data_IF_838585709571
#
_entry.id   IF_838585709571
#
_cell.length_a   1.000
_cell.length_b   1.000
_cell.length_c   1.000
_cell.angle_alpha   90.00
_cell.angle_beta   90.00
_cell.angle_gamma   90.00
#
_symmetry.space_group_name_H-M   'P 1'
#
loop_
_entity.id
_entity.type
_entity.pdbx_description
1 polymer ?
#
# COMPACT_ATOMS: atom_id res chain seq x y z
N UNK A 1 -7.23 -22.32 57.62
CA UNK A 1 -6.33 -21.75 57.05
C UNK A 1 -5.75 -22.70 56.15
N UNK A 2 -6.25 -23.25 54.62
CA UNK A 2 -5.47 -23.90 53.75
C UNK A 2 -5.60 -23.53 52.67
N UNK A 3 -4.37 -23.02 52.06
CA UNK A 3 -4.33 -22.73 50.85
C UNK A 3 -3.72 -23.97 50.00
N UNK A 4 -4.96 -23.70 49.03
CA UNK A 4 -4.80 -24.79 47.79
C UNK A 4 -4.00 -24.23 46.47
N UNK A 5 -2.59 -25.35 46.83
CA UNK A 5 -1.69 -25.41 45.71
C UNK A 5 -2.35 -25.19 44.52
N UNK A 6 -2.44 -24.93 43.25
CA UNK A 6 -2.60 -25.86 41.88
C UNK A 6 -1.88 -26.68 41.68
N UNK A 7 -2.44 -27.58 41.32
CA UNK A 7 -1.98 -29.06 41.04
C UNK A 7 -0.88 -28.63 39.97
N UNK A 8 0.09 -29.83 39.86
CA UNK A 8 0.94 -29.73 38.62
C UNK A 8 1.00 -30.20 37.26
N UNK A 9 -0.39 -30.62 37.17
CA UNK A 9 -1.05 -31.00 35.61
C UNK A 9 -1.66 -29.42 35.33
N UNK A 10 -2.03 -28.42 35.95
CA UNK A 10 -2.10 -27.27 35.47
C UNK A 10 -1.39 -26.31 35.22
N UNK A 11 0.19 -26.46 35.62
CA UNK A 11 1.45 -26.07 35.31
C UNK A 11 1.82 -26.55 33.91
N UNK A 12 1.59 -27.62 33.95
CA UNK A 12 2.47 -28.54 32.82
C UNK A 12 1.77 -28.03 31.19
N UNK A 13 0.57 -27.55 31.63
CA UNK A 13 -0.29 -27.02 30.38
C UNK A 13 -0.11 -25.77 30.15
N UNK A 14 0.61 -24.68 31.08
CA UNK A 14 1.05 -23.09 30.34
C UNK A 14 1.91 -23.19 29.62
N UNK A 15 2.89 -24.33 29.95
CA UNK A 15 4.26 -24.69 29.18
C UNK A 15 4.17 -25.43 28.26
N UNK A 16 3.22 -25.71 26.99
CA UNK A 16 3.60 -26.39 25.65
C UNK A 16 3.77 -25.50 24.71
N UNK A 17 4.84 -24.72 24.45
CA UNK A 17 5.16 -24.55 23.11
C UNK A 17 4.55 -24.65 21.89
N UNK A 18 3.32 -23.81 21.92
CA UNK A 18 2.10 -23.52 20.84
C UNK A 18 3.64 -23.18 19.40
N UNK A 19 4.70 -23.87 19.34
CA UNK A 19 5.60 -23.26 17.87
C UNK A 19 5.08 -24.41 16.76
N UNK A 20 4.36 -24.52 16.25
CA UNK A 20 3.76 -25.05 15.08
C UNK A 20 4.67 -24.94 14.09
N UNK A 21 5.35 -25.44 13.67
CA UNK A 21 5.82 -24.74 12.24
C UNK A 21 4.72 -24.77 11.43
N UNK A 22 3.69 -23.59 11.01
CA UNK A 22 2.95 -23.41 9.80
C UNK A 22 4.15 -23.67 8.75
N UNK A 23 3.57 -24.84 8.33
CA UNK A 23 4.20 -25.48 6.82
C UNK A 23 4.72 -24.05 5.74
N UNK A 24 5.83 -24.03 5.26
CA UNK A 24 6.12 -22.09 4.12
C UNK A 24 4.69 -22.79 3.71
N UNK A 25 3.70 -21.70 3.37
CA UNK A 25 2.99 -21.54 2.68
C UNK A 25 3.25 -21.83 1.10
N UNK A 26 2.98 -22.29 -0.07
CA UNK A 26 3.71 -22.66 -1.48
C UNK A 26 3.06 -21.05 -2.07
N UNK A 27 4.01 -20.06 -2.19
CA UNK A 27 3.84 -19.04 -3.07
C UNK A 27 2.42 -19.08 -4.02
N UNK A 28 1.71 -18.21 -3.81
CA UNK A 28 0.79 -17.78 -4.74
C UNK A 28 0.76 -17.58 -6.04
N UNK A 29 -0.47 -17.87 -7.17
CA UNK A 29 0.42 -17.85 -8.47
C UNK A 29 0.34 -15.77 -8.73
N UNK A 30 -0.41 -15.30 -7.99
CA UNK A 30 0.53 -13.65 -8.32
C UNK A 30 1.47 -13.40 -7.76
N UNK A 31 2.11 -14.08 -6.63
CA UNK A 31 3.11 -13.96 -6.38
C UNK A 31 4.42 -14.02 -7.35
N UNK A 32 3.94 -15.55 -7.93
CA UNK A 32 4.56 -15.71 -8.82
C UNK A 32 4.99 -15.02 -10.27
N UNK A 33 3.61 -14.83 -10.86
CA UNK A 33 3.55 -13.86 -11.86
C UNK A 33 4.55 -12.33 -11.83
N UNK A 34 4.46 -11.57 -10.41
CA UNK A 34 4.78 -10.76 -10.35
C UNK A 34 6.07 -10.50 -10.26
N UNK A 35 6.90 -11.53 -9.80
CA UNK A 35 8.74 -12.17 -9.58
C UNK A 35 8.60 -12.22 -10.92
N UNK A 36 8.33 -12.96 -11.70
CA UNK A 36 8.59 -13.61 -13.04
C UNK A 36 8.75 -12.11 -14.14
N UNK A 37 7.83 -11.29 -13.78
CA UNK A 37 7.29 -10.15 -14.64
C UNK A 37 8.72 -9.28 -14.22
N UNK A 38 8.97 -9.05 -12.60
CA UNK A 38 10.28 -8.08 -12.77
C UNK A 38 11.54 -8.73 -12.86
N UNK A 39 11.80 -10.26 -12.94
CA UNK A 39 12.72 -11.13 -13.37
C UNK A 39 13.16 -10.36 -14.76
N UNK A 40 12.50 -10.83 -15.43
CA UNK A 40 12.31 -10.30 -17.24
C UNK A 40 12.02 -9.37 -17.90
N UNK A 41 11.81 -8.03 -16.99
CA UNK A 41 12.05 -7.16 -17.24
C UNK A 41 13.48 -6.06 -16.79
N UNK A 42 13.79 -6.96 -15.64
CA UNK A 42 15.01 -6.42 -14.89
C UNK A 42 16.44 -7.19 -15.89
N UNK A 43 16.49 -8.28 -16.59
CA UNK A 43 17.10 -8.96 -17.14
C UNK A 43 17.38 -8.19 -18.07
N UNK A 44 16.25 -8.24 -18.99
CA UNK A 44 15.92 -7.13 -20.64
C UNK A 44 16.63 -6.13 -20.55
N UNK A 45 16.67 -5.15 -19.42
CA UNK A 45 16.91 -3.71 -19.61
C UNK A 45 18.68 -3.88 -19.22
N UNK A 46 19.25 -4.55 -18.23
CA UNK A 46 20.34 -5.12 -17.86
C UNK A 46 21.18 -5.45 -18.97
N UNK A 47 20.24 -6.50 -20.06
CA UNK A 47 21.13 -6.86 -21.04
C UNK A 47 21.50 -5.76 -21.77
N UNK A 48 20.40 -4.90 -21.97
CA UNK A 48 20.28 -4.12 -23.21
C UNK A 48 21.29 -3.05 -22.69
N UNK A 49 21.39 -2.31 -21.53
CA UNK A 49 22.45 -1.75 -20.77
C UNK A 49 23.71 -2.25 -20.93
N UNK A 50 24.01 -3.28 -20.52
CA UNK A 50 25.00 -3.91 -20.61
C UNK A 50 25.88 -4.06 -22.11
N UNK A 51 25.07 -4.80 -22.85
CA UNK A 51 25.44 -4.56 -24.96
C UNK A 51 25.29 -3.47 -25.24
N UNK A 52 24.74 -2.18 -25.09
CA UNK A 52 25.04 -1.02 -25.15
C UNK A 52 26.38 -0.42 -25.04
N UNK A 53 27.03 -0.73 -24.07
CA UNK A 53 28.30 0.06 -23.19
C UNK A 53 29.40 -1.08 -23.61
N UNK A 54 28.99 -2.33 -23.67
CA UNK A 54 30.43 -3.01 -23.78
C UNK A 54 30.46 -3.21 -25.94
N UNK A 55 29.48 -3.24 -26.13
CA UNK A 55 29.45 -3.33 -27.83
C UNK A 55 28.77 -2.46 -28.79
N UNK A 56 28.90 -0.76 -28.74
CA UNK A 56 27.85 0.25 -28.86
C UNK A 56 27.32 0.24 -30.53
N UNK A 57 28.37 0.14 -30.94
CA UNK A 57 28.21 -0.31 -32.63
C UNK A 57 27.21 -1.68 -32.93
N UNK A 58 27.71 -2.59 -32.71
CA UNK A 58 26.64 -3.86 -32.91
C UNK A 58 25.31 -3.54 -31.84
N UNK A 59 25.00 -2.97 -30.72
CA UNK A 59 24.00 -2.31 -30.08
C UNK A 59 23.38 -1.52 -30.93
N UNK A 60 23.79 -0.55 -31.47
CA UNK A 60 23.11 0.28 -32.45
C UNK A 60 22.46 0.21 -33.78
N UNK A 61 23.73 -0.97 -34.21
CA UNK A 61 23.29 -1.61 -35.56
C UNK A 61 21.79 -2.54 -35.14
N UNK A 62 22.05 -3.26 -33.94
CA UNK A 62 20.62 -4.65 -33.79
C UNK A 62 19.56 -3.69 -32.98
N UNK A 63 19.62 -2.54 -32.52
CA UNK A 63 18.54 -1.41 -32.55
C UNK A 63 18.29 -0.72 -33.79
N UNK A 64 18.66 -0.62 -34.68
CA UNK A 64 18.03 0.28 -35.83
C UNK A 64 18.59 1.82 -35.18
N UNK A 65 19.37 1.75 -34.65
CA UNK A 65 19.60 3.44 -34.60
C UNK A 65 21.33 3.92 -35.51
N UNK A 66 21.23 5.42 -35.57
CA UNK A 66 22.70 5.79 -36.19
C UNK A 66 23.37 5.60 -35.07
N UNK A 67 24.91 5.32 -35.82
CA UNK A 67 26.16 4.99 -34.54
C UNK A 67 26.74 6.02 -34.33
N UNK A 68 26.04 6.40 -32.97
CA UNK A 68 26.77 7.41 -32.39
C UNK A 68 27.03 7.41 -30.88
N UNK A 69 28.06 6.61 -30.70
CA UNK A 69 29.07 5.92 -29.74
C UNK A 69 28.82 6.52 -28.15
N UNK A 70 28.92 8.01 -28.06
CA UNK A 70 28.65 8.23 -26.67
C UNK A 70 27.11 8.65 -26.23
N UNK A 71 25.90 8.34 -27.30
CA UNK A 71 24.63 8.50 -26.95
C UNK A 71 24.26 7.29 -26.51
N UNK A 72 25.18 5.97 -27.38
CA UNK A 72 24.49 4.89 -27.21
C UNK A 72 24.81 4.36 -25.88
N UNK A 73 26.57 4.65 -25.38
CA UNK A 73 27.02 4.71 -23.97
C UNK A 73 26.04 5.34 -22.71
N UNK A 74 25.21 6.62 -22.97
CA UNK A 74 24.61 7.06 -22.30
C UNK A 74 23.29 6.48 -22.14
N UNK A 75 22.65 5.72 -23.01
CA UNK A 75 21.69 5.50 -22.83
C UNK A 75 21.71 4.21 -22.29
N UNK A 76 22.42 3.52 -22.57
CA UNK A 76 23.10 2.15 -21.99
C UNK A 76 23.50 2.29 -20.12
N UNK A 77 23.82 3.32 -20.12
CA UNK A 77 23.96 3.63 -18.64
C UNK A 77 22.72 3.88 -17.57
N UNK A 78 21.84 4.40 -18.29
CA UNK A 78 20.24 4.84 -17.74
C UNK A 78 19.43 3.17 -17.73
N UNK A 79 20.03 2.32 -19.14
CA UNK A 79 19.20 0.89 -19.13
C UNK A 79 19.91 0.42 -18.09
N UNK A 80 21.16 -0.25 -17.85
CA UNK A 80 21.88 -0.72 -16.74
C UNK A 80 21.54 -0.26 -15.40
N UNK A 81 21.56 1.08 -14.95
CA UNK A 81 20.87 1.75 -13.95
C UNK A 81 19.50 1.09 -13.71
N UNK A 82 18.50 1.03 -14.08
CA UNK A 82 17.22 0.73 -14.21
C UNK A 82 16.93 -1.17 -14.31
N UNK A 83 17.30 -1.49 -14.65
CA UNK A 83 17.51 -2.64 -15.44
C UNK A 83 18.06 -3.79 -13.68
N UNK A 84 19.46 -3.00 -12.96
CA UNK A 84 19.97 -3.22 -11.97
C UNK A 84 18.68 -2.79 -10.61
N UNK A 85 18.24 -1.64 -10.63
CA UNK A 85 17.17 -1.30 -9.76
C UNK A 85 15.75 -2.09 -10.00
N UNK A 86 15.66 -2.53 -11.10
CA UNK A 86 14.56 -3.97 -11.00
C UNK A 86 14.95 -5.29 -10.83
N UNK A 87 16.18 -5.57 -10.57
CA UNK A 87 16.58 -6.80 -10.32
C UNK A 87 17.19 -6.81 -8.61
N UNK A 88 17.45 -5.75 -7.59
CA UNK A 88 17.45 -5.29 -6.71
C UNK A 88 16.16 -5.64 -6.13
N UNK A 89 14.89 -4.91 -6.57
CA UNK A 89 13.81 -4.93 -6.29
C UNK A 89 13.28 -6.73 -5.93
N UNK A 90 13.81 -7.32 -6.43
CA UNK A 90 13.22 -8.83 -6.03
C UNK A 90 13.88 -9.57 -4.84
N UNK A 91 15.17 -9.00 -4.29
CA UNK A 91 15.44 -8.81 -3.15
C UNK A 91 14.72 -7.92 -2.08
N UNK A 92 14.92 -6.79 -2.00
CA UNK A 92 13.95 -5.87 -1.49
C UNK A 92 12.51 -5.79 -1.64
N UNK A 93 11.75 -6.32 -1.21
CA UNK A 93 10.21 -6.81 -1.78
C UNK A 93 9.62 -5.28 -1.08
N UNK A 94 10.05 -4.50 -0.23
CA UNK A 94 9.28 -3.36 0.25
C UNK A 94 9.47 -2.76 -1.41
N UNK A 95 10.40 -2.15 -2.02
CA UNK A 95 10.47 -1.17 -2.80
C UNK A 95 9.61 -2.23 -3.95
N UNK A 96 9.06 -3.17 -4.45
CA UNK A 96 8.80 -3.45 -5.38
C UNK A 96 7.72 -3.10 -6.61
N UNK A 97 7.26 -2.34 -5.73
CA UNK A 97 5.81 -2.24 -6.14
C UNK A 97 6.10 -0.45 -6.70
N UNK A 98 6.93 0.49 -6.01
CA UNK A 98 7.84 1.29 -6.64
C UNK A 98 8.16 1.15 -7.95
N UNK A 99 9.10 0.44 -7.55
CA UNK A 99 10.09 0.18 -9.03
C UNK A 99 8.93 -0.22 -10.07
N UNK A 100 8.15 -0.95 -10.01
CA UNK A 100 7.33 -1.73 -11.32
C UNK A 100 6.30 -0.49 -11.30
N UNK A 101 6.01 0.73 -10.39
CA UNK A 101 5.63 1.55 -11.25
C UNK A 101 6.09 2.67 -12.28
N UNK A 102 7.86 2.92 -11.71
CA UNK A 102 8.63 3.84 -12.46
C UNK A 102 9.06 3.26 -13.47
N UNK A 103 9.44 1.99 -13.64
CA UNK A 103 9.67 0.83 -14.59
C UNK A 103 8.54 1.07 -15.92
N UNK A 104 7.17 0.93 -15.41
CA UNK A 104 5.91 0.96 -15.99
C UNK A 104 6.10 2.19 -16.73
N UNK A 105 6.00 3.68 -16.48
CA UNK A 105 6.08 4.89 -16.70
C UNK A 105 7.56 5.20 -17.92
N UNK A 106 8.32 4.38 -17.27
CA UNK A 106 9.76 4.43 -18.57
C UNK A 106 9.55 3.92 -19.91
N UNK A 107 9.07 2.41 -19.30
CA UNK A 107 8.38 1.32 -20.57
C UNK A 107 7.24 2.17 -21.48
N UNK A 108 6.62 2.37 -20.72
CA UNK A 108 5.15 3.55 -21.43
C UNK A 108 5.64 4.52 -22.39
N UNK A 109 6.71 4.93 -22.00
CA UNK A 109 7.07 6.25 -22.54
C UNK A 109 7.67 6.16 -23.86
N UNK A 110 8.61 4.47 -23.43
CA UNK A 110 9.51 4.39 -24.63
C UNK A 110 8.63 3.97 -25.90
N UNK A 111 7.82 2.93 -25.36
CA UNK A 111 6.87 2.04 -26.48
C UNK A 111 6.01 3.48 -27.47
N UNK A 112 5.76 4.45 -26.40
CA UNK A 112 5.39 5.75 -27.60
C UNK A 112 6.20 6.14 -28.06
N UNK A 113 7.35 6.52 -27.60
CA UNK A 113 8.55 7.05 -28.67
C UNK A 113 8.81 6.38 -29.86
N UNK A 114 8.70 4.91 -29.76
CA UNK A 114 8.58 4.02 -31.13
C UNK A 114 7.30 4.00 -32.04
N UNK A 115 6.18 4.17 -31.21
CA UNK A 115 5.00 4.65 -32.14
C UNK A 115 4.94 5.62 -33.02
N UNK A 116 5.53 6.91 -32.22
CA UNK A 116 5.34 8.44 -32.80
C UNK A 116 6.62 7.96 -34.13
N UNK A 117 8.26 7.79 -33.36
CA UNK A 117 9.31 8.19 -34.32
C UNK A 117 9.62 7.19 -35.26
N UNK A 118 8.85 6.26 -35.75
CA UNK A 118 8.55 5.14 -36.64
C UNK A 118 9.71 5.45 -37.14
N UNK A 119 9.71 6.89 -37.98
CA UNK A 119 10.64 7.08 -38.80
C UNK A 119 11.93 7.54 -39.00
N UNK A 120 12.19 7.62 -37.60
CA UNK A 120 13.62 7.99 -37.25
C UNK A 120 14.47 7.10 -36.99
N UNK A 121 14.23 5.91 -36.75
CA UNK A 121 14.83 4.83 -36.50
C UNK A 121 14.35 3.98 -35.70
N UNK A 122 14.91 2.32 -35.50
CA UNK A 122 14.35 1.67 -35.06
C UNK A 122 13.46 0.27 -35.49
N UNK A 123 12.90 -0.64 -35.02
CA UNK A 123 12.19 -1.32 -36.10
C UNK A 123 10.33 -1.42 -35.86
N UNK A 124 10.24 -1.38 -36.55
CA UNK A 124 8.58 -1.34 -36.59
C UNK A 124 7.70 -2.62 -35.84
N UNK A 125 8.56 -3.82 -35.00
CA UNK A 125 7.97 -4.75 -34.13
C UNK A 125 8.62 -3.96 -32.78
N UNK A 126 9.36 -3.12 -32.77
CA UNK A 126 9.60 -2.96 -31.43
C UNK A 126 8.53 -2.38 -30.35
N UNK A 127 7.84 -1.46 -30.62
CA UNK A 127 6.99 -0.48 -30.20
C UNK A 127 5.91 -1.96 -29.42
N UNK A 128 5.29 -2.79 -30.38
CA UNK A 128 4.34 -3.69 -29.76
C UNK A 128 5.33 -4.66 -28.73
N UNK A 129 6.28 -5.18 -28.78
CA UNK A 129 6.97 -6.04 -27.72
C UNK A 129 7.41 -4.83 -26.59
N UNK A 130 7.67 -3.68 -26.36
CA UNK A 130 7.17 -2.66 -25.40
C UNK A 130 6.22 -2.26 -24.74
N UNK A 131 5.40 -2.57 -25.58
CA UNK A 131 3.74 -1.79 -25.14
C UNK A 131 3.43 -3.30 -24.73
N UNK A 132 3.66 -4.55 -24.92
CA UNK A 132 3.35 -5.79 -24.47
C UNK A 132 4.30 -5.84 -22.89
N UNK A 133 5.34 -5.51 -22.62
CA UNK A 133 5.99 -5.34 -21.13
C UNK A 133 5.56 -4.69 -20.25
N UNK A 134 4.79 -3.62 -21.43
CA UNK A 134 4.21 -2.41 -20.37
C UNK A 134 3.00 -3.11 -19.69
N UNK A 135 2.07 -3.53 -20.73
CA UNK A 135 0.99 -4.16 -20.22
C UNK A 135 1.35 -5.47 -19.15
N UNK A 136 2.26 -6.45 -19.30
CA UNK A 136 2.46 -6.89 -18.29
C UNK A 136 3.11 -6.35 -17.24
N UNK A 137 3.87 -5.45 -16.99
CA UNK A 137 3.99 -4.58 -16.19
C UNK A 137 2.92 -4.07 -15.19
N UNK A 138 2.11 -3.09 -15.61
CA UNK A 138 0.89 -2.85 -15.26
C UNK A 138 -0.37 -4.40 -14.59
N UNK A 139 -0.18 -5.32 -15.02
CA UNK A 139 -0.90 -6.34 -14.43
C UNK A 139 0.28 -6.37 -13.35
N UNK A 140 0.78 -6.62 -13.32
CA UNK A 140 2.17 -7.13 -12.03
C UNK A 140 1.90 -5.68 -10.90
N UNK A 141 1.87 -4.61 -11.49
CA UNK A 141 1.80 -3.97 -10.25
C UNK A 141 0.17 -3.69 -9.68
N UNK A 142 -0.48 -3.97 -10.61
CA UNK A 142 -1.78 -4.38 -10.22
C UNK A 142 -2.24 -5.52 -9.04
N UNK A 143 -1.39 -6.30 -9.43
CA UNK A 143 -1.79 -7.54 -8.31
C UNK A 143 -0.90 -7.16 -7.08
N UNK A 144 0.64 -6.66 -7.37
CA UNK A 144 1.67 -6.21 -6.02
C UNK A 144 0.54 -5.08 -5.37
N UNK A 145 -0.35 -4.30 -5.61
CA UNK A 145 -0.45 -3.35 -5.27
C UNK A 145 -1.96 -4.03 -4.13
N UNK A 146 -2.59 -5.21 -4.99
CA UNK A 146 -3.52 -5.67 -4.23
C UNK A 146 -3.37 -6.69 -3.52
N UNK A 147 -2.15 -7.42 -3.50
CA UNK A 147 -1.22 -7.98 -1.96
C UNK A 147 -0.62 -7.13 -0.98
N UNK A 148 -0.43 -5.96 -0.84
CA UNK A 148 -0.13 -4.77 -0.30
C UNK A 148 -1.51 -4.63 0.26
N UNK A 149 -2.77 -4.71 -0.17
CA UNK A 149 -4.11 -3.94 0.46
C UNK A 149 -4.04 -2.50 -0.51
N UNK A 150 -3.30 -2.55 -0.81
CA UNK A 150 -3.55 -1.12 -1.62
C UNK A 150 -2.52 -0.03 -0.74
N UNK A 151 -2.07 -0.06 -0.11
CA UNK A 151 -0.76 0.62 1.46
C UNK A 151 0.18 0.55 0.46
N UNK A 152 0.91 1.66 0.03
CA UNK A 152 2.40 1.70 -0.65
C UNK A 152 2.93 2.67 0.22
N UNK A 153 2.70 3.62 1.01
CA UNK A 153 3.55 4.58 1.82
C UNK A 153 3.82 3.53 2.92
N UNK A 154 4.61 4.85 3.86
CA UNK A 154 5.44 4.39 5.01
C UNK A 154 4.15 3.82 6.49
N UNK A 155 4.28 3.07 7.00
CA UNK A 155 3.25 2.59 7.51
C UNK A 155 4.48 2.78 9.04
N UNK A 156 3.52 3.22 9.54
CA UNK A 156 3.88 3.78 11.02
C UNK A 156 3.44 2.75 11.94
N UNK A 157 4.85 1.76 13.19
CA UNK A 157 3.83 1.06 14.06
C UNK A 157 2.69 1.17 15.27
N UNK A 158 2.23 0.53 15.52
CA UNK A 158 1.83 0.27 16.93
C UNK A 158 2.20 -0.06 18.18
N UNK A 159 2.23 0.77 19.34
CA UNK A 159 2.99 0.68 20.34
C UNK A 159 1.82 -0.32 20.76
N UNK A 160 0.49 -0.01 20.72
CA UNK A 160 -1.01 -0.62 21.73
C UNK A 160 -1.12 -1.98 20.62
N UNK A 161 -0.93 -3.65 21.14
CA UNK A 161 -1.13 -4.81 20.20
C UNK A 161 -2.60 -4.76 19.99
N UNK A 162 -3.31 -4.05 20.11
CA UNK A 162 -4.44 -3.82 19.81
C UNK A 162 -4.98 -2.82 18.49
N UNK A 163 -4.00 -2.47 18.26
CA UNK A 163 -4.39 -1.54 16.49
C UNK A 163 -3.16 -2.38 16.10
N UNK A 164 -2.03 -3.32 15.96
CA UNK A 164 -0.99 -3.98 15.28
C UNK A 164 -1.92 -4.26 14.11
N UNK A 165 -3.49 -4.87 14.10
CA UNK A 165 -3.90 -5.79 13.29
C UNK A 165 -4.32 -4.43 12.15
N UNK A 166 -4.59 -3.28 12.96
CA UNK A 166 -4.98 -1.85 11.97
C UNK A 166 -3.47 -1.49 11.14
N UNK A 167 -2.59 -1.69 11.32
CA UNK A 167 -1.13 -0.96 10.82
C UNK A 167 -1.55 -1.26 9.03
N UNK A 168 -1.33 -2.30 8.55
CA UNK A 168 -1.57 -2.80 7.09
C UNK A 168 -2.67 -2.57 6.88
N UNK A 169 -4.33 -2.68 7.66
CA UNK A 169 -5.61 -2.88 7.24
C UNK A 169 -5.50 -1.35 6.25
N UNK A 170 -6.13 -1.74 4.41
CA UNK A 170 -6.60 -0.61 3.95
C UNK A 170 -7.82 0.00 4.56
N UNK A 171 -8.91 -0.77 4.40
CA UNK A 171 -10.31 -0.28 5.15
C UNK A 171 -10.40 -1.42 6.59
N UNK A 172 -10.89 -0.13 6.92
CA UNK A 172 -11.71 -0.56 8.86
C UNK A 172 -13.13 0.25 8.56
N UNK A 173 -13.56 -1.04 9.33
CA UNK A 173 -15.30 -1.02 9.29
C UNK A 173 -15.06 -0.24 10.86
N UNK A 174 -15.97 1.15 11.07
CA UNK A 174 -16.03 2.22 11.98
C UNK A 174 -17.20 1.80 12.66
N UNK A 175 -17.61 1.49 13.01
CA UNK A 175 -18.99 1.42 13.76
C UNK A 175 -18.97 2.51 14.98
N UNK A 176 -20.52 3.77 14.66
CA UNK A 176 -20.79 4.28 15.32
C UNK A 176 -22.16 4.10 16.22
N UNK A 177 -22.58 5.02 17.06
CA UNK A 177 -24.07 4.58 17.64
C UNK A 177 -25.34 5.77 17.13
N UNK A 178 -26.60 5.53 16.71
CA UNK A 178 -27.31 6.71 17.10
C UNK A 178 -27.80 6.91 18.02
N UNK A 179 -28.30 7.97 18.79
CA UNK A 179 -29.28 8.37 19.96
C UNK A 179 -30.02 7.13 21.05
N UNK A 180 -30.25 6.45 19.76
CA UNK A 180 -31.13 5.33 20.18
C UNK A 180 -30.16 3.65 20.09
N UNK A 181 -29.11 4.00 20.40
CA UNK A 181 -28.02 2.75 20.51
C UNK A 181 -27.84 2.02 19.55
N UNK A 182 -28.86 2.14 18.26
CA UNK A 182 -28.58 1.53 17.11
C UNK A 182 -26.94 1.98 16.27
N UNK A 183 -26.67 0.67 16.22
CA UNK A 183 -25.20 0.11 15.61
C UNK A 183 -24.96 1.09 14.22
N UNK A 184 -23.73 2.14 13.62
CA UNK A 184 -23.75 2.41 11.81
C UNK A 184 -22.59 1.94 11.75
N UNK A 185 -22.44 0.84 10.72
CA UNK A 185 -20.78 0.89 10.33
C UNK A 185 -20.55 1.30 8.82
N UNK A 186 -19.29 2.03 9.00
CA UNK A 186 -18.80 2.64 7.88
C UNK A 186 -17.34 2.63 7.83
N UNK A 187 -17.40 2.10 6.31
CA UNK A 187 -15.75 1.20 5.96
C UNK A 187 -15.34 2.90 5.91
N UNK A 188 -13.96 2.90 6.14
CA UNK A 188 -13.16 4.47 6.19
C UNK A 188 -11.61 3.42 5.95
N UNK A 189 -10.36 4.62 5.31
CA UNK A 189 -9.52 4.40 5.60
C UNK A 189 -8.70 5.06 7.04
N UNK A 190 -8.07 4.53 7.93
CA UNK A 190 -7.60 4.68 8.64
C UNK A 190 -5.89 4.30 8.62
N UNK A 191 -4.88 5.38 9.47
CA UNK A 191 -3.45 5.10 9.77
C UNK A 191 -3.39 5.17 11.35
N UNK A 192 -2.44 4.15 11.92
CA UNK A 192 -2.00 4.23 12.97
C UNK A 192 -0.61 4.92 13.54
N UNK A 193 -0.62 5.40 14.52
CA UNK A 193 0.51 6.32 14.76
C UNK A 193 0.66 6.11 16.46
N UNK A 194 1.92 4.68 16.28
CA UNK A 194 1.63 4.68 18.53
C UNK A 194 0.51 3.77 19.00
N UNK A 195 0.14 4.48 19.75
CA UNK A 195 -1.91 4.19 20.83
C UNK A 195 -2.51 4.52 20.06
N UNK A 196 -2.94 5.40 19.54
CA UNK A 196 -3.80 6.29 18.43
C UNK A 196 -3.88 5.63 16.64
N UNK A 197 -5.06 5.55 16.23
CA UNK A 197 -5.17 5.65 14.94
C UNK A 197 -6.09 6.99 14.76
N UNK A 198 -5.92 7.09 13.34
CA UNK A 198 -6.36 8.26 12.82
C UNK A 198 -7.26 7.96 11.77
N UNK A 199 -8.71 8.45 11.34
CA UNK A 199 -9.45 8.62 10.08
C UNK A 199 -9.82 10.24 9.75
N UNK A 200 -10.47 10.36 8.41
CA UNK A 200 -10.79 11.67 7.71
C UNK A 200 -11.97 11.44 7.83
N UNK A 201 -12.86 11.59 7.87
CA UNK A 201 -14.17 12.26 6.69
C UNK A 201 -14.74 13.70 6.78
N UNK A 202 -15.83 13.78 6.08
CA UNK A 202 -16.68 15.18 5.60
C UNK A 202 -17.68 15.79 7.64
N UNK A 203 -17.38 16.78 7.40
CA UNK A 203 -17.79 17.37 8.27
C UNK A 203 -20.03 17.15 9.00
N UNK A 204 -20.29 17.42 7.52
CA UNK A 204 -21.85 16.60 7.21
C UNK A 204 -22.33 15.28 7.31
N UNK A 205 -21.57 14.46 7.28
CA UNK A 205 -21.46 13.12 7.18
C UNK A 205 -21.93 12.62 8.77
N UNK A 206 -22.84 11.35 8.16
CA UNK A 206 -23.83 11.41 9.52
C UNK A 206 -23.23 10.71 10.75
N UNK A 207 -21.87 10.31 10.16
CA UNK A 207 -20.88 9.33 11.83
C UNK A 207 -20.49 10.25 12.29
N UNK A 208 -19.79 11.58 11.88
CA UNK A 208 -19.34 12.78 12.13
C UNK A 208 -20.71 13.39 13.60
N UNK A 209 -21.74 13.07 12.83
CA UNK A 209 -22.91 13.54 13.49
C UNK A 209 -22.71 12.93 15.08
N UNK A 210 -22.89 11.49 14.89
CA UNK A 210 -22.99 10.30 15.53
C UNK A 210 -21.72 10.42 16.81
N UNK A 211 -20.30 10.13 16.47
CA UNK A 211 -19.37 10.61 17.05
C UNK A 211 -19.49 11.95 18.06
N UNK A 212 -20.13 13.01 17.77
CA UNK A 212 -20.22 14.16 18.49
C UNK A 212 -21.08 13.49 19.30
N UNK A 213 -22.99 13.01 19.30
CA UNK A 213 -23.43 12.82 20.38
C UNK A 213 -22.97 11.60 21.28
N UNK A 214 -21.89 10.87 20.77
CA UNK A 214 -21.73 9.99 21.15
C UNK A 214 -20.25 9.31 20.71
N UNK A 215 -18.90 9.74 21.81
CA UNK A 215 -17.55 8.92 21.12
C UNK A 215 -17.24 7.62 21.41
N UNK A 216 -18.27 6.76 21.85
CA UNK A 216 -17.62 5.26 21.62
C UNK A 216 -17.83 5.25 20.48
N UNK A 217 -16.92 4.61 19.63
CA UNK A 217 -16.78 3.59 18.81
C UNK A 217 -16.21 2.48 18.58
N UNK A 218 -16.40 1.25 17.36
CA UNK A 218 -15.68 0.10 17.78
C UNK A 218 -15.05 -0.03 16.42
N UNK A 219 -14.10 -0.59 16.17
CA UNK A 219 -13.24 -0.44 14.95
C UNK A 219 -12.92 -1.80 14.54
N UNK A 220 -12.73 -2.22 13.47
CA UNK A 220 -12.51 -4.14 12.99
C UNK A 220 -12.32 -3.57 11.78
N UNK A 221 -11.03 -4.63 11.29
CA UNK A 221 -10.42 -4.72 9.86
C UNK A 221 -11.89 -5.52 8.81
N UNK A 222 -11.65 -4.49 7.72
CA UNK A 222 -12.85 -4.67 6.95
C UNK A 222 -12.71 -5.11 5.62
N UNK A 223 -13.60 -5.93 4.57
CA UNK A 223 -13.53 -5.63 2.84
C UNK A 223 -13.87 -3.87 3.06
N UNK A 224 -13.59 -3.57 1.70
CA UNK A 224 -13.83 -2.27 0.63
C UNK A 224 -15.68 -2.12 1.07
N UNK A 225 -15.81 -3.12 1.01
CA UNK A 225 -17.71 -3.20 0.72
C UNK A 225 -17.92 -2.91 2.73
N UNK A 226 -16.95 -3.02 3.69
CA UNK A 226 -17.51 -3.07 5.00
C UNK A 226 -17.99 -4.16 5.67
N UNK A 227 -17.33 -5.25 5.35
CA UNK A 227 -17.81 -6.33 5.36
C UNK A 227 -16.40 -6.73 7.04
N UNK A 228 -16.49 -7.06 7.89
CA UNK A 228 -15.40 -7.41 9.04
C UNK A 228 -15.06 -8.63 8.36
N UNK A 229 -13.42 -8.20 8.51
CA UNK A 229 -12.64 -9.84 8.15
C UNK A 229 -11.94 -9.85 9.58
N UNK A 230 -12.37 -9.61 11.10
CA UNK A 230 -11.37 -9.52 12.27
C UNK A 230 -12.53 -9.23 13.18
N UNK A 231 -12.13 -9.79 14.63
CA UNK A 231 -12.69 -8.84 15.59
C UNK A 231 -12.51 -7.50 15.95
N UNK A 232 -13.71 -6.81 16.41
CA UNK A 232 -13.69 -5.50 16.57
C UNK A 232 -13.31 -4.85 17.78
N UNK A 233 -12.76 -4.09 17.89
CA UNK A 233 -11.96 -3.58 19.55
C UNK A 233 -12.89 -1.99 19.83
N UNK A 234 -12.88 -1.83 20.92
CA UNK A 234 -13.52 -0.61 21.34
C UNK A 234 -12.90 0.45 21.08
N UNK A 235 -13.10 1.94 20.82
CA UNK A 235 -12.58 3.02 21.06
C UNK A 235 -13.12 3.95 21.38
N UNK A 236 -12.48 5.11 21.83
CA UNK A 236 -13.06 6.39 22.26
C UNK A 236 -12.62 7.64 20.81
N UNK A 237 -13.66 8.29 19.90
CA UNK A 237 -13.37 8.98 19.13
C UNK A 237 -13.48 10.20 19.42
N UNK A 238 -12.34 11.30 19.32
CA UNK A 238 -11.81 12.47 19.40
C UNK A 238 -11.63 13.31 18.33
N UNK A 239 -12.79 14.46 17.96
CA UNK A 239 -12.54 15.35 16.68
C UNK A 239 -10.66 16.11 16.90
N UNK A 240 -10.04 16.41 16.15
CA UNK A 240 -8.67 16.83 16.38
C UNK A 240 -9.16 18.46 15.32
N UNK A 241 -8.19 19.54 15.90
CA UNK A 241 -8.16 20.80 15.69
C UNK A 241 -6.68 20.78 15.56
N UNK A 242 -6.24 21.99 14.84
CA UNK A 242 -5.09 22.79 14.97
C UNK A 242 -3.85 21.88 13.99
N UNK A 243 -2.54 21.71 15.25
CA UNK A 243 -1.65 21.06 14.48
C UNK A 243 -2.07 19.27 14.56
N UNK A 244 -2.65 18.59 15.25
CA UNK A 244 -2.81 17.61 15.53
C UNK A 244 -3.99 17.18 14.09
N UNK A 245 -4.40 18.29 13.13
CA UNK A 245 -4.84 17.61 11.97
C UNK A 245 -4.11 17.80 11.11
N UNK A 246 -3.21 18.53 10.91
CA UNK A 246 -2.01 18.32 9.87
C UNK A 246 -1.32 16.91 9.93
N UNK A 247 -0.67 16.49 11.21
CA UNK A 247 -0.12 15.15 11.58
C UNK A 247 -0.97 14.25 11.32
N UNK A 248 -2.31 13.87 11.37
CA UNK A 248 -2.89 13.06 11.00
C UNK A 248 -3.18 13.16 9.13
N UNK A 249 -3.30 14.24 8.66
CA UNK A 249 -3.35 13.90 7.72
C UNK A 249 -2.30 13.94 6.54
N UNK A 250 -0.99 14.21 7.25
CA UNK A 250 0.19 13.47 6.79
C UNK A 250 -0.03 12.30 7.06
N UNK A 251 -0.20 11.44 8.16
CA UNK A 251 -0.17 9.93 8.72
C UNK A 251 -0.73 9.31 7.43
N UNK A 252 -2.52 9.84 7.48
CA UNK A 252 -3.27 8.78 6.42
C UNK A 252 -2.63 9.16 4.64
N UNK A 253 -1.93 10.47 4.38
CA UNK A 253 -1.24 10.77 3.15
C UNK A 253 -0.53 9.61 2.92
N UNK A 254 0.72 9.08 4.07
CA UNK A 254 1.69 8.72 4.12
C UNK A 254 1.50 6.89 3.70
N UNK A 255 0.15 6.61 4.33
CA UNK A 255 -0.64 5.24 4.37
C UNK A 255 -0.87 5.31 2.85
N UNK A 256 -1.36 5.83 2.08
CA UNK A 256 -2.24 6.04 1.36
C UNK A 256 -2.20 7.12 0.60
N UNK A 257 -1.37 7.29 -0.12
CA UNK A 257 -0.69 8.71 -1.18
C UNK A 257 -1.33 9.30 -2.25
N UNK A 258 -1.95 8.02 -2.96
CA UNK A 258 -3.16 8.12 -4.41
C UNK A 258 -4.45 8.54 -3.51
N UNK A 259 -4.57 7.50 -2.79
CA UNK A 259 -6.23 8.21 -2.24
C UNK A 259 -6.29 9.56 -1.44
N UNK A 260 -5.62 9.71 0.06
CA UNK A 260 -5.37 10.83 0.41
C UNK A 260 -4.45 11.66 0.41
N UNK A 261 -3.25 11.56 -0.50
CA UNK A 261 -2.77 12.74 -1.06
C UNK A 261 -3.28 13.42 -2.62
N UNK A 262 -3.71 12.86 -3.21
CA UNK A 262 -4.37 13.33 -4.38
C UNK A 262 -6.16 13.32 -4.25
N UNK A 263 -6.47 12.28 -4.32
CA UNK A 263 -8.24 12.25 -4.95
C UNK A 263 -9.13 12.65 -3.77
N UNK A 264 -8.66 12.06 -3.01
CA UNK A 264 -9.40 12.82 -1.49
C UNK A 264 -9.37 14.18 -1.44
N UNK A 265 -8.09 14.99 -1.32
CA UNK A 265 -8.18 16.36 -1.51
C UNK A 265 -8.82 17.17 -2.06
N UNK A 266 -8.51 16.44 -3.77
CA UNK A 266 -9.73 17.27 -4.99
C UNK A 266 -10.99 16.80 -4.90
N UNK A 267 -11.72 15.86 -4.51
CA UNK A 267 -12.99 15.57 -4.02
C UNK A 267 -13.75 16.47 -3.01
N UNK A 268 -13.12 16.70 -2.18
CA UNK A 268 -13.56 17.54 -0.90
C UNK A 268 -13.52 19.10 -1.54
N UNK A 269 -12.42 19.36 -2.16
CA UNK A 269 -12.71 21.01 -3.05
C UNK A 269 -13.79 20.56 -3.65
N UNK A 270 -13.93 20.02 -4.15
CA UNK A 270 -15.09 20.13 -5.66
C UNK A 270 -16.55 19.62 -4.64
N UNK A 271 -16.41 19.01 -4.03
CA UNK A 271 -17.60 18.41 -3.06
C UNK A 271 -18.15 19.51 -1.71
N UNK A 272 -17.51 20.26 -2.16
CA UNK A 272 -17.28 21.42 0.01
C UNK A 272 -18.43 21.90 -0.32
N UNK A 273 -19.48 22.21 -1.09
CA UNK A 273 -20.74 22.93 -0.84
C UNK A 273 -21.92 21.79 -0.37
N UNK A 274 -21.24 20.89 -0.60
CA UNK A 274 -22.35 19.51 -0.06
C UNK A 274 -21.71 19.17 0.90
N UNK A 275 -20.59 18.63 1.15
CA UNK A 275 -20.02 17.91 2.32
C UNK A 275 -19.87 18.28 3.60
N UNK A 276 -19.24 19.65 3.42
CA UNK A 276 -18.88 20.70 4.58
C UNK A 276 -17.17 20.21 4.64
N UNK A 277 -16.59 20.70 5.47
CA UNK A 277 -15.07 20.86 5.68
C UNK A 277 -14.82 19.29 5.42
N UNK A 278 -13.65 19.18 5.68
CA UNK A 278 -12.85 17.48 5.61
C UNK A 278 -12.52 18.09 7.61
N UNK A 279 -12.90 16.69 8.34
CA UNK A 279 -12.34 16.69 9.77
C UNK A 279 -11.57 15.82 9.73
N UNK A 280 -10.88 15.35 10.93
CA UNK A 280 -10.36 14.49 11.71
C UNK A 280 -10.77 14.20 12.92
N UNK A 281 -10.49 12.60 13.09
CA UNK A 281 -11.16 12.03 14.31
C UNK A 281 -9.44 11.41 14.46
N UNK A 282 -9.47 11.27 16.01
CA UNK A 282 -8.37 10.44 16.73
C UNK A 282 -9.18 9.48 17.41
N UNK A 283 -8.68 8.22 17.34
CA UNK A 283 -9.41 6.68 18.20
C UNK A 283 -8.43 6.49 18.90
N UNK A 284 -8.79 6.03 20.23
CA UNK A 284 -7.86 5.76 21.28
C UNK A 284 -8.56 4.53 21.76
N UNK A 285 -8.00 2.82 21.71
CA UNK A 285 -8.02 2.11 22.30
C UNK A 285 -8.52 1.88 23.45
N UNK A 286 -9.71 1.40 24.25
CA UNK A 286 -10.11 1.38 25.42
C UNK A 286 -9.53 -0.41 26.11
N UNK A 287 -9.33 -0.31 26.70
CA UNK A 287 -8.80 -1.57 27.42
C UNK A 287 -10.24 -2.08 27.98
N UNK A 288 -10.14 -3.54 27.87
CA UNK A 288 -11.16 -4.27 28.26
C UNK A 288 -11.37 -4.06 29.78
N UNK A 289 -10.75 -4.13 30.49
CA UNK A 289 -10.25 -4.17 31.75
C UNK A 289 -11.08 -2.47 32.20
N UNK A 290 -11.47 -1.60 31.42
CA UNK A 290 -11.84 -0.24 32.07
C UNK A 290 -13.34 -0.19 31.58
N UNK A 291 -13.75 -0.69 32.51
CA UNK A 291 -15.43 -0.69 32.62
C UNK A 291 -15.83 0.57 33.67
N UNK A 292 -15.70 1.18 33.28
CA UNK A 292 -15.53 2.73 33.94
C UNK A 292 -17.15 2.93 35.25
N UNK A 293 -16.43 3.07 36.50
CA UNK A 293 -17.53 3.08 37.75
C UNK A 293 -17.97 4.64 37.40
#
# INVERSE_FOLDING_TARGET
MMAGGASESEISAINKPTGGWSPVRPMDWGSRFVLVVTLLAGLFMTAAGVAALLAPRWFADAAGFPRHTHFVHDAGAFQLGIGVTVLLALAWRDGLALVLAGFLVANTTHAVNHAVDIDLGGHSGDRWGLAALSLLTAVALVVRLGQLGWVVGEVTTATSPALARFVRQKTVLVTTYRRNGRPVGTPVSLAVDGDHAYLRTFEKAGKTQRIHNNPRVDIAPSTARGQPTGPAIRATARRLDGAEVRRAARLLTHKHPLLHGLLVPLTHRLGRAKTGKTVHFKLTPRDPGQVGC
#
